data_IF_351100172522
#
_entry.id   IF_351100172522
#
_cell.length_a   1.000
_cell.length_b   1.000
_cell.length_c   1.000
_cell.angle_alpha   90.00
_cell.angle_beta   90.00
_cell.angle_gamma   90.00
#
_symmetry.space_group_name_H-M   'P 1'
#
loop_
_entity.id
_entity.type
_entity.pdbx_description
1 polymer ?
#
# COMPACT_ATOMS: atom_id res chain seq x y z
N UNK A 1 -16.35 -44.64 3.56
CA UNK A 1 -16.08 -43.18 3.59
C UNK A 1 -14.90 -42.59 4.10
N UNK A 2 -13.74 -42.20 3.50
CA UNK A 2 -12.62 -41.45 3.88
C UNK A 2 -12.83 -40.72 4.97
N UNK A 3 -11.59 -40.57 5.94
CA UNK A 3 -11.77 -39.73 6.77
C UNK A 3 -11.53 -38.40 6.74
N UNK A 4 -11.35 -37.50 5.42
CA UNK A 4 -11.42 -36.57 5.54
C UNK A 4 -12.63 -35.97 5.13
N UNK A 5 -13.76 -36.63 4.80
CA UNK A 5 -15.09 -36.23 4.90
C UNK A 5 -16.26 -35.47 5.68
N UNK A 6 -15.66 -36.70 6.65
CA UNK A 6 -16.30 -36.20 8.17
C UNK A 6 -15.59 -35.10 8.79
N UNK A 7 -14.78 -34.50 8.73
CA UNK A 7 -14.44 -33.36 8.81
C UNK A 7 -15.02 -31.91 8.76
N UNK A 8 -14.85 -32.16 7.41
CA UNK A 8 -15.41 -30.77 6.17
C UNK A 8 -16.95 -30.72 6.70
N UNK A 9 -17.91 -31.53 6.75
CA UNK A 9 -19.14 -31.36 6.95
C UNK A 9 -19.68 -30.80 8.36
N UNK A 10 -18.67 -30.81 9.75
CA UNK A 10 -18.80 -29.97 11.15
C UNK A 10 -18.62 -28.46 10.81
N UNK A 11 -17.83 -27.96 10.20
CA UNK A 11 -17.16 -26.72 10.18
C UNK A 11 -18.10 -26.26 9.42
N UNK A 12 -18.57 -26.78 7.94
CA UNK A 12 -19.34 -26.14 7.22
C UNK A 12 -20.69 -25.62 8.06
N UNK A 13 -21.08 -27.04 8.86
CA UNK A 13 -22.58 -26.27 9.63
C UNK A 13 -22.53 -25.68 10.63
N UNK A 14 -21.18 -25.37 11.38
CA UNK A 14 -20.74 -24.38 12.57
C UNK A 14 -20.81 -22.80 11.39
N UNK A 15 -19.96 -22.97 10.88
CA UNK A 15 -20.17 -21.85 9.76
C UNK A 15 -21.48 -20.96 9.42
N UNK A 16 -22.16 -22.06 8.42
CA UNK A 16 -23.19 -21.22 7.96
C UNK A 16 -24.49 -20.93 9.30
N UNK A 17 -24.49 -21.99 10.33
CA UNK A 17 -25.18 -21.32 11.64
C UNK A 17 -24.54 -20.13 12.37
N UNK A 18 -23.41 -20.12 12.11
CA UNK A 18 -22.91 -18.66 12.69
C UNK A 18 -23.26 -17.47 11.86
N UNK A 19 -23.27 -17.40 10.38
CA UNK A 19 -23.15 -16.73 9.69
C UNK A 19 -24.81 -16.09 9.28
N UNK A 20 -25.49 -17.48 9.62
CA UNK A 20 -27.05 -16.90 9.79
C UNK A 20 -27.37 -16.46 10.87
N UNK A 21 -26.98 -16.75 12.05
CA UNK A 21 -27.21 -15.85 13.18
C UNK A 21 -26.57 -14.64 13.61
N UNK A 22 -25.68 -14.53 12.51
CA UNK A 22 -24.80 -13.13 12.30
C UNK A 22 -25.76 -12.37 11.80
N UNK A 23 -26.22 -12.52 10.38
CA UNK A 23 -27.54 -12.07 9.39
C UNK A 23 -28.73 -11.40 10.35
N UNK A 24 -29.00 -12.60 11.06
CA UNK A 24 -30.42 -12.09 12.04
C UNK A 24 -30.12 -11.03 12.83
N UNK A 25 -28.96 -10.70 13.86
CA UNK A 25 -28.63 -9.68 14.14
C UNK A 25 -27.65 -8.30 13.56
N UNK A 26 -27.89 -8.32 12.08
CA UNK A 26 -27.63 -7.13 11.37
C UNK A 26 -26.01 -6.80 11.59
N UNK A 27 -25.31 -8.08 12.30
CA UNK A 27 -23.97 -8.45 12.02
C UNK A 27 -23.18 -9.03 10.58
N UNK A 28 -21.93 -8.39 10.15
CA UNK A 28 -21.53 -8.52 8.71
C UNK A 28 -21.20 -10.40 8.97
N UNK A 29 -20.60 -10.99 7.79
CA UNK A 29 -20.17 -12.53 7.94
C UNK A 29 -19.39 -12.53 8.76
N UNK A 30 -18.64 -14.17 9.33
CA UNK A 30 -18.01 -14.14 10.03
C UNK A 30 -16.93 -14.10 9.18
N UNK A 31 -15.60 -13.77 9.19
CA UNK A 31 -14.41 -13.40 8.74
C UNK A 31 -13.62 -14.91 8.87
N UNK A 32 -13.65 -15.62 10.06
CA UNK A 32 -12.74 -16.76 10.80
C UNK A 32 -13.49 -17.92 9.85
N UNK A 33 -14.94 -17.56 9.65
CA UNK A 33 -15.44 -18.43 8.24
C UNK A 33 -15.10 -18.71 6.91
N UNK A 34 -15.06 -17.22 6.42
CA UNK A 34 -14.89 -16.85 5.07
C UNK A 34 -13.26 -17.41 5.11
N UNK A 35 -12.10 -16.96 6.00
CA UNK A 35 -10.82 -17.09 5.46
C UNK A 35 -10.27 -18.47 5.66
N UNK A 36 -11.53 -19.85 6.68
CA UNK A 36 -11.05 -20.79 6.66
C UNK A 36 -12.31 -21.52 5.29
N UNK A 37 -12.53 -20.84 4.30
CA UNK A 37 -13.12 -21.41 3.46
C UNK A 37 -12.05 -20.99 1.94
N UNK A 38 -11.40 -20.26 2.71
CA UNK A 38 -10.00 -19.30 1.20
C UNK A 38 -9.13 -19.84 1.61
N UNK A 39 -8.28 -20.96 2.25
CA UNK A 39 -6.81 -20.89 2.77
C UNK A 39 -5.96 -19.98 2.21
N UNK A 40 -6.40 -20.00 0.59
CA UNK A 40 -4.64 -19.23 -0.04
C UNK A 40 -5.04 -17.89 0.75
N UNK A 41 -5.91 -16.94 0.68
CA UNK A 41 -6.08 -15.57 1.49
C UNK A 41 -5.80 -15.58 2.99
N UNK A 42 -6.36 -16.62 3.52
CA UNK A 42 -5.54 -16.73 4.86
C UNK A 42 -4.45 -17.15 5.27
N UNK A 43 -3.24 -18.28 4.48
CA UNK A 43 -1.97 -18.10 4.72
C UNK A 43 -1.27 -16.92 3.83
N UNK A 44 -1.99 -16.00 3.26
CA UNK A 44 -1.26 -15.13 3.00
C UNK A 44 -0.83 -13.87 4.22
N UNK A 45 -2.33 -14.08 4.74
CA UNK A 45 -2.38 -12.96 5.89
C UNK A 45 -1.32 -13.60 6.92
N UNK A 46 -0.22 -12.34 7.01
CA UNK A 46 0.96 -12.82 8.15
C UNK A 46 1.56 -11.62 8.28
N UNK A 47 1.88 -12.03 9.95
CA UNK A 47 2.26 -10.94 10.95
C UNK A 47 3.91 -11.47 11.12
N UNK A 48 4.87 -10.40 10.99
CA UNK A 48 6.14 -10.76 11.52
C UNK A 48 6.16 -10.44 13.00
N UNK A 49 6.75 -12.26 13.51
CA UNK A 49 6.67 -12.98 14.87
C UNK A 49 8.19 -12.67 15.26
N UNK A 50 9.29 -12.52 14.14
CA UNK A 50 10.69 -12.35 14.62
C UNK A 50 11.40 -11.11 13.78
N UNK A 51 12.31 -10.57 13.93
CA UNK A 51 13.74 -9.31 13.54
C UNK A 51 14.42 -9.77 12.54
N UNK A 52 14.58 -9.46 11.54
CA UNK A 52 15.11 -9.78 10.50
C UNK A 52 16.09 -8.79 10.04
N UNK A 53 17.49 -8.82 10.00
CA UNK A 53 18.63 -8.52 9.39
C UNK A 53 18.05 -7.87 8.47
N UNK A 54 18.08 -8.73 7.58
CA UNK A 54 18.06 -8.84 5.78
C UNK A 54 16.73 -8.45 5.81
N UNK A 55 15.85 -7.06 5.30
CA UNK A 55 14.36 -6.95 5.11
C UNK A 55 14.84 -7.03 3.66
N UNK A 56 15.23 -7.86 3.14
CA UNK A 56 15.15 -7.81 0.97
C UNK A 56 14.08 -9.00 1.10
N UNK A 57 13.69 -9.72 2.19
CA UNK A 57 13.22 -11.09 2.13
C UNK A 57 12.83 -11.51 3.17
N UNK A 58 11.60 -11.33 4.28
CA UNK A 58 11.80 -11.47 5.43
C UNK A 58 11.20 -13.18 5.14
N UNK A 59 12.07 -13.91 5.81
CA UNK A 59 11.88 -15.49 5.71
C UNK A 59 10.42 -15.76 6.51
N UNK A 60 9.75 -17.09 5.65
CA UNK A 60 8.23 -17.31 6.13
C UNK A 60 8.25 -17.81 7.38
N UNK A 61 9.74 -17.96 8.02
CA UNK A 61 9.99 -18.78 9.40
C UNK A 61 9.79 -17.25 10.09
N UNK A 62 10.14 -16.16 9.90
CA UNK A 62 10.08 -15.08 11.09
C UNK A 62 8.33 -14.41 10.96
N UNK A 63 7.35 -15.29 10.42
CA UNK A 63 6.31 -14.70 10.38
C UNK A 63 5.64 -15.74 10.54
N UNK A 64 4.05 -15.17 11.00
CA UNK A 64 3.32 -16.22 11.65
C UNK A 64 2.07 -15.83 10.70
N UNK A 65 1.63 -16.82 9.54
CA UNK A 65 0.13 -17.17 9.31
C UNK A 65 -1.22 -17.20 10.39
N UNK A 66 -2.12 -16.62 9.76
CA UNK A 66 -3.12 -16.20 10.21
C UNK A 66 -3.98 -17.41 10.86
N UNK A 67 -4.14 -18.97 9.76
CA UNK A 67 -4.21 -19.66 11.08
C UNK A 67 -3.93 -20.34 12.16
N UNK A 68 -2.41 -19.54 12.32
CA UNK A 68 -1.45 -19.98 13.81
C UNK A 68 -1.84 -18.87 14.24
N UNK A 69 -2.71 -18.00 14.42
CA UNK A 69 -2.26 -16.77 14.88
C UNK A 69 -2.97 -17.58 16.49
N UNK A 70 -2.69 -16.61 17.92
CA UNK A 70 -3.95 -16.33 19.02
C UNK A 70 -5.06 -16.11 18.65
N UNK A 71 -5.86 -17.03 19.69
CA UNK A 71 -7.58 -16.78 19.56
C UNK A 71 -7.80 -15.08 19.86
N UNK A 72 -6.62 -14.55 20.39
CA UNK A 72 -6.60 -12.98 20.72
C UNK A 72 -6.04 -12.30 19.34
N UNK A 73 -5.74 -12.41 18.69
CA UNK A 73 -5.25 -11.84 17.39
C UNK A 73 -6.24 -12.16 16.71
N UNK A 74 -6.74 -12.80 16.32
CA UNK A 74 -8.44 -13.36 15.39
C UNK A 74 -9.12 -12.70 15.86
N UNK A 75 -9.48 -12.41 17.20
CA UNK A 75 -10.54 -11.53 17.33
C UNK A 75 -10.58 -10.32 17.51
N UNK A 76 -9.23 -9.67 17.37
CA UNK A 76 -8.58 -8.17 17.34
C UNK A 76 -9.00 -8.00 15.85
N UNK A 77 -8.80 -8.78 14.81
CA UNK A 77 -8.98 -9.16 13.26
C UNK A 77 -10.45 -9.15 12.92
N UNK A 78 -11.20 -9.64 13.92
CA UNK A 78 -12.66 -10.17 14.09
C UNK A 78 -13.43 -8.88 14.01
N UNK A 79 -12.82 -8.15 15.22
CA UNK A 79 -13.71 -6.46 15.59
C UNK A 79 -13.14 -5.84 14.64
N UNK A 80 -11.77 -5.14 14.11
CA UNK A 80 -11.56 -4.25 13.20
C UNK A 80 -12.17 -4.88 12.04
N UNK A 81 -13.06 -5.88 11.47
CA UNK A 81 -13.38 -6.13 10.61
C UNK A 81 -15.03 -5.56 10.59
N UNK A 82 -15.53 -6.11 11.61
CA UNK A 82 -17.20 -5.72 12.18
C UNK A 82 -17.31 -4.14 12.13
N UNK A 83 -16.23 -3.74 12.48
CA UNK A 83 -16.38 -1.78 12.79
C UNK A 83 -16.06 -1.46 11.21
N UNK A 84 -15.27 -1.96 10.43
CA UNK A 84 -14.73 -1.11 8.87
C UNK A 84 -16.14 -1.66 8.39
N UNK A 85 -16.80 -3.07 8.49
CA UNK A 85 -18.22 -2.92 7.79
C UNK A 85 -19.37 -2.23 8.24
N UNK A 86 -19.40 -2.33 9.72
CA UNK A 86 -20.46 -1.36 9.80
C UNK A 86 -20.21 0.16 9.22
N UNK A 87 -18.87 1.02 9.49
CA UNK A 87 -18.53 2.01 8.55
C UNK A 87 -19.01 2.15 6.91
N UNK A 88 -18.39 0.68 6.54
CA UNK A 88 -18.59 0.63 5.06
C UNK A 88 -20.45 1.13 4.89
N UNK A 89 -21.31 0.35 5.40
CA UNK A 89 -22.75 0.08 4.80
C UNK A 89 -23.39 1.84 5.57
N UNK A 90 -22.40 2.41 6.35
CA UNK A 90 -23.18 3.32 6.56
C UNK A 90 -23.14 4.61 6.15
N UNK A 91 -22.22 4.38 4.94
CA UNK A 91 -21.94 5.45 3.90
C UNK A 91 -23.13 5.36 2.90
N UNK A 92 -23.83 6.29 2.63
CA UNK A 92 -24.89 6.83 1.62
C UNK A 92 -24.74 7.98 0.58
N UNK A 93 -23.58 7.91 0.82
CA UNK A 93 -22.72 9.06 -0.12
C UNK A 93 -21.62 9.72 -0.15
N UNK A 94 -20.60 10.66 0.28
CA UNK A 94 -19.66 10.90 0.03
C UNK A 94 -19.36 10.18 1.67
N UNK A 95 -18.07 9.26 1.35
CA UNK A 95 -17.04 8.64 2.30
C UNK A 95 -16.51 9.75 3.51
N UNK A 96 -16.74 9.29 5.00
CA UNK A 96 -16.30 9.96 5.84
C UNK A 96 -14.54 9.70 6.02
N UNK A 97 -13.61 10.70 5.75
CA UNK A 97 -12.53 10.43 6.06
C UNK A 97 -12.54 10.56 7.74
N UNK A 98 -12.23 8.73 7.64
CA UNK A 98 -11.97 8.79 9.08
C UNK A 98 -10.13 8.10 9.55
N UNK A 99 -9.73 8.80 10.77
CA UNK A 99 -8.27 8.44 11.31
C UNK A 99 -8.32 6.83 12.04
N UNK A 100 -9.99 6.51 12.48
CA UNK A 100 -10.31 5.30 12.85
C UNK A 100 -9.78 5.63 14.26
N UNK A 101 -9.59 6.31 15.30
CA UNK A 101 -8.90 6.24 16.30
C UNK A 101 -7.84 5.94 16.18
N UNK A 102 -6.97 5.66 15.21
CA UNK A 102 -5.70 5.55 15.61
C UNK A 102 -4.69 7.27 15.28
N UNK A 103 -3.98 7.53 15.72
CA UNK A 103 -2.93 8.88 15.31
C UNK A 103 -2.48 8.52 14.50
N UNK A 104 -2.67 9.90 13.23
CA UNK A 104 -2.71 9.75 12.13
C UNK A 104 -2.28 11.72 11.73
N UNK A 105 -0.41 11.66 10.78
CA UNK A 105 0.50 11.06 11.01
C UNK A 105 0.55 10.20 12.35
N UNK A 106 1.32 9.13 12.25
CA UNK A 106 1.78 8.17 13.59
C UNK A 106 3.33 8.98 14.57
N UNK A 107 3.33 8.87 15.68
CA UNK A 107 4.11 9.08 16.56
C UNK A 107 5.52 8.58 16.08
N UNK A 108 6.24 9.39 15.52
CA UNK A 108 7.97 8.69 14.95
C UNK A 108 8.43 8.77 16.27
N UNK A 109 8.53 7.46 16.85
CA UNK A 109 9.49 6.95 18.10
C UNK A 109 11.06 6.99 17.46
N UNK A 110 11.40 7.41 16.39
CA UNK A 110 13.06 7.66 15.76
C UNK A 110 13.49 8.76 15.47
N UNK A 111 11.85 9.99 15.48
CA UNK A 111 12.84 11.55 15.52
C UNK A 111 13.86 11.75 15.99
N UNK A 112 14.35 12.02 15.49
CA UNK A 112 16.04 12.72 15.90
C UNK A 112 15.92 14.19 16.06
N UNK A 113 17.00 15.06 17.02
CA UNK A 113 17.24 16.63 16.73
C UNK A 113 18.17 16.84 15.59
N UNK A 114 18.50 16.13 14.81
CA UNK A 114 19.65 16.40 14.00
C UNK A 114 18.80 16.39 12.44
N UNK A 115 18.24 17.75 11.87
CA UNK A 115 17.74 18.10 10.75
C UNK A 115 18.42 17.39 9.62
N UNK A 116 19.47 17.03 9.30
CA UNK A 116 20.34 16.47 8.52
C UNK A 116 20.00 15.12 8.06
N UNK A 117 19.81 14.62 9.40
CA UNK A 117 19.24 12.92 9.23
C UNK A 117 18.50 12.22 7.90
N UNK A 118 18.26 11.04 7.21
CA UNK A 118 17.84 10.75 6.33
C UNK A 118 16.36 10.30 7.21
N UNK A 119 15.00 10.79 6.71
CA UNK A 119 13.91 10.48 7.40
C UNK A 119 13.44 9.09 7.59
N UNK A 120 12.91 8.81 8.62
CA UNK A 120 12.57 7.63 8.97
C UNK A 120 11.61 6.98 9.96
N UNK A 121 10.30 6.65 9.78
CA UNK A 121 9.32 6.35 10.71
C UNK A 121 8.94 5.57 11.35
N UNK A 122 9.50 5.48 13.05
CA UNK A 122 9.42 4.53 13.72
C UNK A 122 7.88 4.26 14.31
N UNK A 123 7.56 3.35 14.39
CA UNK A 123 6.37 3.12 15.53
C UNK A 123 6.17 2.00 16.59
N UNK A 124 5.46 1.93 17.74
CA UNK A 124 5.51 0.66 18.68
C UNK A 124 4.78 -0.53 18.20
N UNK A 125 5.27 -1.67 18.56
CA UNK A 125 4.66 -2.86 18.39
C UNK A 125 3.16 -2.66 17.85
N UNK A 126 2.32 -2.05 18.91
CA UNK A 126 0.94 -1.96 19.04
C UNK A 126 0.23 -1.05 18.02
N UNK A 127 0.84 0.14 17.58
CA UNK A 127 0.54 0.77 16.53
C UNK A 127 0.95 0.18 15.38
N UNK A 128 1.75 -0.29 15.70
CA UNK A 128 2.29 -1.18 13.92
C UNK A 128 0.93 -2.56 13.59
N UNK A 129 0.69 -3.07 14.82
CA UNK A 129 -0.38 -4.08 14.78
C UNK A 129 -1.93 -3.60 14.78
N UNK A 130 -2.16 -2.78 15.21
CA UNK A 130 -3.61 -2.23 14.77
C UNK A 130 -3.73 -0.95 13.25
N UNK A 131 -2.59 -0.89 13.02
CA UNK A 131 -3.05 -0.38 11.77
C UNK A 131 -2.57 -2.10 10.31
N UNK A 132 -1.77 -3.26 10.73
CA UNK A 132 -2.05 -3.95 9.83
C UNK A 132 -3.13 -4.57 10.41
N UNK A 133 -4.12 -4.89 11.33
CA UNK A 133 -5.09 -5.42 11.69
C UNK A 133 -6.64 -4.85 10.82
N UNK A 134 -6.09 -3.54 11.24
CA UNK A 134 -7.19 -2.15 10.32
C UNK A 134 -7.25 -2.63 8.74
N UNK A 135 -6.27 -2.85 8.28
CA UNK A 135 -5.73 -2.86 6.72
C UNK A 135 -6.35 -3.92 6.24
N UNK A 136 -6.04 -5.17 6.87
CA UNK A 136 -6.76 -6.52 6.30
C UNK A 136 -7.72 -6.78 6.42
N UNK A 137 -8.65 -5.75 8.02
CA UNK A 137 -10.15 -5.97 7.96
C UNK A 137 -10.70 -4.84 6.57
N UNK A 138 -10.50 -3.96 6.37
CA UNK A 138 -11.17 -2.79 4.97
C UNK A 138 -10.83 -4.24 3.71
N UNK A 139 -9.10 -4.46 3.59
CA UNK A 139 -9.65 -5.60 2.32
C UNK A 139 -10.13 -6.68 2.29
N UNK A 140 -10.70 -7.25 3.42
CA UNK A 140 -11.64 -8.16 3.34
C UNK A 140 -12.90 -7.52 3.67
N UNK A 141 -13.52 -6.67 3.90
CA UNK A 141 -14.50 -5.86 3.66
C UNK A 141 -14.61 -5.48 2.23
N UNK A 142 -13.92 -5.18 1.91
CA UNK A 142 -13.72 -4.46 0.16
C UNK A 142 -14.43 -6.27 -0.71
N UNK A 143 -13.58 -7.52 -0.23
CA UNK A 143 -13.64 -8.25 -0.86
C UNK A 143 -15.03 -8.97 -0.43
N UNK A 144 -15.50 -9.04 0.45
CA UNK A 144 -16.98 -9.93 1.21
C UNK A 144 -18.06 -9.15 0.61
N UNK A 145 -17.69 -8.03 0.97
CA UNK A 145 -18.88 -6.73 0.55
C UNK A 145 -18.90 -6.71 -1.05
N UNK A 146 -17.96 -7.18 -1.96
CA UNK A 146 -18.31 -6.73 -3.15
C UNK A 146 -17.92 -5.23 -3.82
N UNK A 147 -17.29 -4.65 -2.86
CA UNK A 147 -17.24 -3.52 -3.07
C UNK A 147 -16.20 -2.96 -4.74
N UNK A 148 -15.83 -3.71 -5.29
CA UNK A 148 -15.00 -3.80 -6.34
C UNK A 148 -15.48 -4.64 -7.30
N UNK A 149 -15.23 -4.86 -8.24
CA UNK A 149 -15.78 -5.64 -9.62
C UNK A 149 -14.67 -7.21 -9.47
N UNK A 150 -13.56 -7.15 -9.21
CA UNK A 150 -12.30 -8.54 -8.94
C UNK A 150 -12.19 -8.82 -7.97
N UNK A 151 -11.76 -9.76 -7.49
CA UNK A 151 -11.55 -10.56 -6.33
C UNK A 151 -10.01 -10.84 -5.67
N UNK A 152 -9.79 -11.11 -4.69
CA UNK A 152 -8.90 -11.55 -4.32
C UNK A 152 -8.41 -12.81 -4.06
N UNK A 153 -9.67 -13.49 -4.35
CA UNK A 153 -9.66 -15.15 -4.31
C UNK A 153 -8.98 -15.79 -5.61
N UNK A 154 -8.91 -15.00 -6.78
CA UNK A 154 -8.57 -15.03 -8.23
C UNK A 154 -6.76 -14.49 -7.90
N UNK A 155 -6.25 -13.95 -7.00
CA UNK A 155 -4.56 -13.69 -6.77
C UNK A 155 -3.52 -14.86 -6.58
N UNK A 156 -2.80 -14.93 -7.29
CA UNK A 156 -1.88 -15.81 -6.89
C UNK A 156 -1.01 -15.28 -5.28
N UNK A 157 -0.11 -15.98 -4.94
CA UNK A 157 0.76 -15.97 -3.60
C UNK A 157 1.40 -14.45 -3.63
N UNK A 158 2.45 -14.33 -4.61
CA UNK A 158 2.44 -13.01 -4.51
C UNK A 158 2.14 -11.45 -4.44
N UNK A 159 0.63 -11.78 -5.47
CA UNK A 159 0.14 -10.58 -5.27
C UNK A 159 -0.96 -10.60 -4.06
N UNK A 160 -0.86 -11.56 -3.37
CA UNK A 160 -1.77 -12.02 -2.06
C UNK A 160 -0.49 -11.61 -0.80
N UNK A 161 0.88 -11.85 -1.17
CA UNK A 161 1.74 -11.65 -0.83
C UNK A 161 1.81 -9.79 -0.01
N UNK A 162 1.62 -8.96 -1.65
CA UNK A 162 2.01 -7.14 -1.44
C UNK A 162 0.35 -6.88 -0.69
N UNK A 163 -0.37 -7.57 -0.79
CA UNK A 163 -2.02 -6.99 -0.15
C UNK A 163 -1.76 -7.23 1.98
N UNK A 164 -1.44 -8.92 1.64
CA UNK A 164 -1.80 -9.65 3.03
C UNK A 164 -0.88 -9.56 3.63
N UNK A 165 0.68 -9.39 3.84
CA UNK A 165 1.52 -9.70 4.13
C UNK A 165 2.27 -8.56 4.82
N UNK A 166 2.75 -8.57 6.71
CA UNK A 166 3.03 -7.05 7.26
C UNK A 166 4.43 -6.96 6.76
N UNK A 167 5.23 -7.49 6.13
CA UNK A 167 6.58 -7.22 6.00
C UNK A 167 6.01 -6.00 4.29
N UNK A 168 4.75 -6.53 3.63
CA UNK A 168 4.48 -5.47 2.37
C UNK A 168 3.89 -4.13 3.08
N UNK A 169 3.85 -3.45 4.31
CA UNK A 169 3.68 -2.14 4.76
C UNK A 169 4.58 -2.00 5.69
N UNK A 170 5.57 -2.70 6.56
CA UNK A 170 6.62 -2.65 7.61
C UNK A 170 7.47 -3.33 8.16
N UNK A 171 8.42 -2.85 8.34
CA UNK A 171 9.60 -3.64 8.67
C UNK A 171 9.81 -4.26 10.13
N UNK A 172 9.58 -4.94 10.84
CA UNK A 172 9.97 -5.24 12.25
C UNK A 172 11.60 -4.94 12.73
N UNK A 173 12.08 -4.57 13.79
CA UNK A 173 12.98 -4.18 14.50
C UNK A 173 13.40 -4.77 15.34
N UNK A 174 14.44 -4.64 15.90
CA UNK A 174 15.53 -5.42 17.06
C UNK A 174 14.95 -5.25 18.14
N UNK A 175 14.56 -4.02 19.01
CA UNK A 175 14.17 -3.65 19.97
C UNK A 175 12.12 -4.04 19.51
N UNK A 176 11.68 -4.44 18.70
CA UNK A 176 10.03 -5.03 18.43
C UNK A 176 9.66 -3.31 18.25
N UNK A 177 9.98 -2.50 18.01
CA UNK A 177 9.40 -1.53 17.26
C UNK A 177 9.51 -1.80 15.25
N UNK A 178 8.49 -1.06 15.47
CA UNK A 178 9.00 -1.33 13.46
C UNK A 178 9.27 0.00 12.74
N UNK A 179 9.39 -0.22 11.46
CA UNK A 179 9.33 0.71 10.73
C UNK A 179 8.46 0.85 9.28
N UNK A 180 7.64 1.68 9.69
CA UNK A 180 6.64 2.71 8.61
C UNK A 180 7.09 2.74 7.44
N UNK A 181 6.38 2.25 5.99
CA UNK A 181 7.63 2.97 4.67
C UNK A 181 9.17 2.48 4.81
N UNK A 182 9.92 2.06 4.33
CA UNK A 182 11.02 1.81 3.86
C UNK A 182 11.86 2.42 2.65
N UNK A 183 12.18 3.32 2.78
CA UNK A 183 12.76 4.15 1.39
C UNK A 183 14.07 5.03 1.70
N UNK A 184 15.12 4.19 2.56
CA UNK A 184 16.21 4.81 2.77
C UNK A 184 17.32 4.32 1.72
N UNK A 185 17.75 4.95 0.42
CA UNK A 185 18.34 4.98 -0.43
C UNK A 185 19.73 4.64 -0.27
N UNK A 186 20.14 5.18 1.53
CA UNK A 186 21.50 5.05 2.00
C UNK A 186 21.83 3.78 2.55
N UNK A 187 20.77 3.21 2.78
CA UNK A 187 20.90 1.67 3.70
C UNK A 187 21.79 0.74 2.01
N UNK A 188 23.01 0.28 2.26
CA UNK A 188 23.57 -0.77 1.05
C UNK A 188 22.68 -1.74 1.00
N UNK A 189 21.77 -2.22 1.92
CA UNK A 189 20.45 -2.95 1.80
C UNK A 189 19.21 -2.87 1.17
N UNK A 190 19.24 -1.68 0.44
CA UNK A 190 18.55 -0.90 -0.55
C UNK A 190 18.25 -0.99 -2.18
N UNK A 191 18.92 -1.65 -2.44
CA UNK A 191 18.45 -1.83 -4.30
C UNK A 191 18.24 -3.91 -3.82
N UNK A 192 18.10 -4.27 -3.58
CA UNK A 192 17.84 -5.59 -3.01
C UNK A 192 15.92 -6.10 -2.98
N UNK A 193 15.35 -5.31 -2.48
CA UNK A 193 14.25 -5.52 -1.49
C UNK A 193 12.92 -5.95 -2.83
N UNK A 194 12.70 -7.33 -2.52
CA UNK A 194 10.97 -7.90 -3.13
C UNK A 194 10.43 -7.10 -2.58
N UNK A 195 10.47 -6.44 -1.45
CA UNK A 195 9.19 -5.88 -0.63
C UNK A 195 9.92 -4.83 -0.66
N UNK A 196 10.29 -3.55 -2.03
CA UNK A 196 10.58 -2.35 -1.65
C UNK A 196 9.13 -1.30 -1.04
N UNK A 197 9.18 -0.75 0.06
CA UNK A 197 7.87 -0.16 0.80
C UNK A 197 7.77 1.66 -0.18
N UNK A 198 8.77 2.08 -0.95
CA UNK A 198 8.53 3.08 -0.85
C UNK A 198 8.88 4.20 -0.18
N UNK A 199 8.51 5.42 -0.30
CA UNK A 199 8.85 6.52 0.68
C UNK A 199 7.93 7.39 0.98
N UNK A 200 6.56 6.74 0.66
CA UNK A 200 5.19 7.35 1.57
C UNK A 200 4.91 6.42 2.58
N UNK A 201 4.53 7.26 3.46
CA UNK A 201 3.37 6.34 4.83
C UNK A 201 2.69 5.91 4.46
N UNK A 202 2.11 4.78 4.67
CA UNK A 202 0.18 3.90 4.24
C UNK A 202 -0.49 4.58 5.44
N UNK A 203 -1.26 5.30 5.24
CA UNK A 203 -2.55 6.03 5.80
C UNK A 203 -3.67 4.70 6.67
N UNK A 204 -4.19 5.27 7.27
CA UNK A 204 -5.09 4.43 7.51
C UNK A 204 -6.31 3.83 6.82
N UNK A 205 -6.88 3.00 6.62
CA UNK A 205 -7.31 2.06 5.43
C UNK A 205 -8.69 3.02 5.21
N UNK A 206 -9.72 3.15 5.87
CA UNK A 206 -10.93 4.05 5.89
C UNK A 206 -10.68 5.13 5.24
N UNK A 207 -9.61 6.26 5.31
CA UNK A 207 -9.05 7.66 5.03
C UNK A 207 -9.42 7.27 3.22
N UNK A 208 -8.07 6.00 3.36
CA UNK A 208 -7.55 5.72 2.13
C UNK A 208 -8.56 5.30 1.12
N UNK A 209 -9.77 4.94 1.37
CA UNK A 209 -10.95 4.12 0.52
C UNK A 209 -11.68 5.53 0.38
N UNK A 210 -11.63 6.05 1.68
CA UNK A 210 -13.05 6.81 1.45
C UNK A 210 -12.43 8.00 0.20
N UNK A 211 -11.06 8.36 0.47
CA UNK A 211 -10.14 9.71 -0.61
C UNK A 211 -10.56 8.63 -2.09
N UNK A 212 -10.18 7.27 -2.60
CA UNK A 212 -10.70 6.64 -3.67
C UNK A 212 -12.26 6.67 -4.31
N UNK A 213 -12.75 6.77 -3.47
CA UNK A 213 -14.64 6.51 -3.36
C UNK A 213 -14.83 8.24 -4.13
N UNK A 214 -14.67 8.71 -3.06
CA UNK A 214 -15.13 9.95 -3.14
C UNK A 214 -14.31 11.13 -4.39
N UNK A 215 -13.02 10.92 -4.72
CA UNK A 215 -12.85 11.14 -5.96
C UNK A 215 -12.74 10.80 -7.13
N UNK A 216 -13.75 9.53 -7.10
CA UNK A 216 -14.46 8.47 -8.18
C UNK A 216 -13.33 8.09 -8.75
N UNK A 217 -11.92 7.63 -8.07
CA UNK A 217 -10.81 6.98 -8.55
C UNK A 217 -10.90 5.78 -8.93
N UNK A 218 -12.37 4.65 -7.98
CA UNK A 218 -12.83 3.16 -8.36
C UNK A 218 -13.52 3.43 -9.85
N UNK A 219 -12.45 2.82 -10.85
CA UNK A 219 -13.31 2.38 -11.61
C UNK A 219 -14.14 1.27 -11.84
N UNK A 220 -14.66 0.90 -13.23
CA UNK A 220 -15.27 -0.29 -13.61
C UNK A 220 -14.40 -1.80 -13.81
N UNK A 221 -12.80 -1.44 -13.68
CA UNK A 221 -11.93 -2.64 -13.99
C UNK A 221 -11.08 -2.02 -13.10
N UNK A 222 -9.66 -3.11 -12.71
CA UNK A 222 -8.08 -2.54 -12.20
C UNK A 222 -7.90 -1.37 -12.75
N UNK A 223 -7.87 -1.74 -14.39
CA UNK A 223 -6.96 -0.71 -14.64
C UNK A 223 -7.33 0.65 -15.20
N UNK A 224 -9.02 0.18 -15.01
CA UNK A 224 -9.86 1.29 -14.63
C UNK A 224 -9.19 2.77 -13.75
N UNK A 225 -9.09 1.66 -12.67
CA UNK A 225 -8.80 2.45 -11.41
C UNK A 225 -7.50 2.66 -11.63
N UNK A 226 -6.61 2.30 -11.87
CA UNK A 226 -5.20 2.46 -11.90
C UNK A 226 -5.01 3.83 -12.73
N UNK A 227 -5.66 3.79 -14.24
CA UNK A 227 -5.55 4.80 -14.53
C UNK A 227 -6.10 5.79 -14.34
N UNK A 228 -7.35 5.94 -13.26
CA UNK A 228 -8.13 7.25 -13.09
C UNK A 228 -6.45 8.48 -11.63
N UNK A 229 -6.41 7.28 -10.82
CA UNK A 229 -5.55 7.26 -10.22
C UNK A 229 -4.05 8.05 -10.26
N UNK A 230 -3.53 7.17 -11.27
CA UNK A 230 -2.49 7.92 -11.86
C UNK A 230 -2.75 9.38 -12.64
N UNK A 231 -3.74 9.54 -13.55
CA UNK A 231 -4.67 10.94 -13.64
C UNK A 231 -4.72 12.07 -12.32
N UNK A 232 -5.12 11.43 -11.64
CA UNK A 232 -4.94 12.06 -10.18
C UNK A 232 -3.86 12.64 -10.00
N UNK A 233 -2.63 11.84 -10.03
CA UNK A 233 -1.38 11.75 -9.76
C UNK A 233 -0.86 12.91 -10.71
N UNK A 234 -0.89 12.73 -12.08
CA UNK A 234 -0.61 14.02 -12.77
C UNK A 234 -1.10 15.35 -12.53
N UNK A 235 -2.49 15.51 -12.67
CA UNK A 235 -3.14 16.44 -12.33
C UNK A 235 -2.65 17.46 -10.52
N UNK A 236 -2.16 16.65 -9.77
CA UNK A 236 -2.48 17.05 -8.71
C UNK A 236 -1.13 17.37 -7.83
N UNK A 237 -0.27 16.07 -8.14
CA UNK A 237 1.42 16.22 -7.33
C UNK A 237 2.23 16.87 -7.74
N UNK A 238 2.96 17.14 -6.76
CA UNK A 238 4.67 18.49 -7.47
C UNK A 238 5.64 17.10 -6.45
N UNK A 239 6.71 17.23 -7.78
CA UNK A 239 8.12 16.71 -6.67
C UNK A 239 8.49 17.61 -5.64
N UNK A 240 8.98 17.40 -4.43
CA UNK A 240 9.57 18.53 -3.18
C UNK A 240 10.65 18.78 -3.55
N UNK A 241 11.21 19.81 -3.01
CA UNK A 241 12.56 20.44 -3.33
C UNK A 241 13.56 20.06 -2.21
N UNK A 242 14.67 20.12 -2.07
CA UNK A 242 15.77 19.91 -1.36
C UNK A 242 16.08 18.66 -1.00
N UNK A 243 17.00 18.36 -0.36
CA UNK A 243 17.43 17.04 0.38
C UNK A 243 16.58 16.10 0.86
N UNK A 244 16.22 14.41 0.70
CA UNK A 244 16.01 14.03 1.68
C UNK A 244 15.68 13.47 3.16
N UNK A 245 15.54 14.73 3.94
CA UNK A 245 16.00 15.03 5.60
C UNK A 245 14.84 15.30 6.49
N UNK A 246 14.68 14.83 7.80
CA UNK A 246 14.01 15.78 8.92
C UNK A 246 13.40 17.09 8.47
N UNK A 247 14.83 17.67 8.68
CA UNK A 247 14.09 19.02 8.31
C UNK A 247 13.40 19.40 6.94
N UNK A 248 13.78 18.60 5.95
CA UNK A 248 12.74 18.80 4.63
C UNK A 248 11.46 18.36 4.45
N UNK A 249 11.26 17.28 5.07
CA UNK A 249 10.24 16.71 5.71
C UNK A 249 9.32 17.13 6.68
N UNK A 250 10.02 17.94 7.30
CA UNK A 250 8.99 18.53 8.02
C UNK A 250 8.75 19.96 7.95
N UNK A 251 9.20 20.40 6.62
CA UNK A 251 9.15 21.75 5.97
C UNK A 251 7.84 21.53 4.89
N UNK A 252 8.23 20.65 4.22
CA UNK A 252 6.86 20.04 3.27
C UNK A 252 5.78 19.06 3.62
N UNK A 253 5.63 18.10 4.68
CA UNK A 253 4.85 17.63 5.05
C UNK A 253 4.23 17.37 6.58
N UNK A 254 4.51 18.69 7.30
CA UNK A 254 4.61 18.91 8.55
C UNK A 254 4.94 17.46 9.62
N UNK A 255 5.69 17.37 8.86
CA UNK A 255 5.89 15.56 9.63
C UNK A 255 7.39 15.04 9.77
N UNK A 256 8.40 15.21 10.32
CA UNK A 256 9.63 14.82 10.79
C UNK A 256 9.51 13.09 10.64
N UNK A 257 9.55 12.56 9.10
CA UNK A 257 9.32 11.48 8.67
C UNK A 257 9.23 11.05 7.19
N UNK A 258 8.48 9.74 7.09
CA UNK A 258 8.36 9.94 5.70
C UNK A 258 7.09 10.46 5.46
N UNK A 259 6.65 11.25 4.19
CA UNK A 259 5.55 11.58 3.58
C UNK A 259 4.08 11.37 4.22
N UNK A 260 3.61 11.30 5.04
CA UNK A 260 1.98 11.26 5.20
C UNK A 260 0.99 10.86 4.11
N UNK A 261 0.22 10.14 3.37
CA UNK A 261 -0.70 10.17 2.58
C UNK A 261 -1.05 11.17 3.12
N UNK A 262 -2.00 11.29 4.01
CA UNK A 262 -2.62 12.56 4.29
C UNK A 262 -2.52 14.12 3.66
N UNK A 263 -1.19 14.30 4.15
CA UNK A 263 -0.52 15.48 3.59
C UNK A 263 0.05 15.47 2.55
N UNK A 264 0.08 14.15 1.00
CA UNK A 264 0.07 14.42 0.20
C UNK A 264 -1.38 14.65 -0.32
N UNK A 265 -2.37 14.02 0.07
CA UNK A 265 -3.79 13.94 -0.42
C UNK A 265 -4.38 15.48 -0.45
N UNK A 266 -3.88 15.67 1.20
CA UNK A 266 -4.36 17.26 1.53
C UNK A 266 -3.69 18.64 0.70
N UNK A 267 -2.62 18.31 0.75
CA UNK A 267 -1.40 19.36 0.26
C UNK A 267 -1.26 19.93 1.53
N UNK A 268 -0.09 20.52 1.68
CA UNK A 268 0.54 21.55 2.30
C UNK A 268 1.34 22.54 2.27
N UNK A 269 1.63 23.47 3.44
CA UNK A 269 2.17 24.80 2.79
C UNK A 269 4.05 24.75 3.06
N UNK A 270 4.65 24.92 2.41
CA UNK A 270 6.72 24.58 2.60
C UNK A 270 6.42 26.18 2.92
N UNK A 271 6.77 26.62 4.54
CA UNK A 271 6.86 27.90 4.94
C UNK A 271 8.45 28.42 4.50
N UNK A 272 9.47 27.37 3.59
CA UNK A 272 10.74 27.30 3.05
C UNK A 272 10.71 28.40 2.13
N UNK A 273 9.67 28.02 1.14
CA UNK A 273 9.77 28.43 -0.41
C UNK A 273 8.88 29.70 -0.22
N UNK A 274 9.24 30.96 -1.23
CA UNK A 274 8.59 32.08 -1.18
C UNK A 274 8.17 32.95 -0.15
N UNK A 275 7.84 34.42 -0.24
CA UNK A 275 6.90 34.94 0.40
C UNK A 275 5.90 34.71 1.03
N UNK A 276 5.60 33.54 2.57
CA UNK A 276 4.08 33.30 2.71
C UNK A 276 4.66 31.67 2.64
N UNK A 277 4.80 31.30 1.97
CA UNK A 277 5.30 29.37 1.68
C UNK A 277 4.39 29.32 -0.05
N UNK A 278 4.79 28.19 -0.18
CA UNK A 278 3.93 27.54 -1.06
C UNK A 278 3.03 26.61 -0.47
N UNK A 279 1.83 26.05 -1.20
CA UNK A 279 1.06 25.28 -0.93
C UNK A 279 0.73 24.29 -2.51
N UNK A 280 1.72 22.95 -2.50
CA UNK A 280 1.23 21.69 -2.94
C UNK A 280 0.81 20.22 -2.51
N UNK A 281 0.59 19.63 -3.34
CA UNK A 281 0.70 18.05 -2.95
C UNK A 281 1.90 17.26 -3.08
N UNK A 282 2.93 17.34 -2.36
CA UNK A 282 4.36 17.43 -2.63
C UNK A 282 4.34 15.61 -2.21
N UNK A 283 5.36 15.02 -3.36
CA UNK A 283 5.78 13.89 -3.06
C UNK A 283 7.45 13.92 -2.99
N UNK A 284 7.70 12.85 -2.24
CA UNK A 284 9.25 12.40 -2.67
C UNK A 284 10.04 11.58 -3.83
N UNK A 285 9.81 12.71 -5.15
CA UNK A 285 10.17 12.03 -6.24
C UNK A 285 9.30 10.67 -6.38
N UNK A 286 10.11 10.07 -7.68
CA UNK A 286 9.65 8.70 -7.67
C UNK A 286 9.29 7.57 -6.98
N UNK A 287 10.22 7.27 -5.24
CA UNK A 287 10.17 6.45 -4.43
C UNK A 287 8.64 6.68 -3.73
N UNK A 288 8.64 8.33 -3.32
CA UNK A 288 7.34 8.96 -2.65
C UNK A 288 6.34 8.44 -3.64
N UNK A 289 6.21 8.77 -4.76
CA UNK A 289 4.59 8.59 -5.62
C UNK A 289 4.94 7.23 -5.74
N UNK A 290 5.65 6.06 -6.12
CA UNK A 290 5.46 4.43 -6.07
C UNK A 290 4.90 4.55 -5.13
N UNK A 291 5.44 4.42 -3.59
CA UNK A 291 4.99 4.26 -2.44
C UNK A 291 3.28 4.58 -2.69
N UNK A 292 3.11 6.13 -3.02
CA UNK A 292 2.13 6.49 -2.36
C UNK A 292 0.83 5.52 -3.35
N UNK A 293 0.93 5.53 -4.76
CA UNK A 293 0.34 4.57 -5.73
C UNK A 293 0.19 3.31 -5.52
N UNK A 294 0.68 2.53 -4.82
CA UNK A 294 0.83 1.57 -4.05
C UNK A 294 0.02 1.24 -3.02
N UNK A 295 0.32 2.06 -1.83
CA UNK A 295 -0.35 2.51 -0.39
C UNK A 295 -1.91 2.97 -1.04
N UNK A 296 -2.41 3.86 -1.90
CA UNK A 296 -3.63 4.05 -2.17
C UNK A 296 -4.26 2.72 -2.95
N UNK A 297 -3.75 2.20 -3.76
CA UNK A 297 -4.37 0.94 -5.19
C UNK A 297 -4.57 -0.13 -3.71
N UNK A 298 -3.80 -0.38 -3.04
CA UNK A 298 -4.20 -1.34 -1.36
C UNK A 298 -5.93 -1.12 -1.08
N UNK A 299 -6.19 0.15 -1.21
CA UNK A 299 -7.76 0.26 -0.52
C UNK A 299 -8.99 -0.58 -1.01
N UNK A 300 -8.26 -0.59 -2.56
CA UNK A 300 -9.17 -1.34 -3.68
C UNK A 300 -8.68 -2.72 -3.64
N UNK A 301 -7.78 -3.65 -3.14
CA UNK A 301 -7.22 -4.56 -3.13
C UNK A 301 -6.58 -4.62 -4.61
N UNK A 302 -6.03 -3.64 -4.91
CA UNK A 302 -4.91 -3.42 -6.04
C UNK A 302 -3.71 -3.83 -5.93
N UNK A 303 -2.66 -4.98 -5.89
CA UNK A 303 -1.49 -5.15 -5.49
C UNK A 303 -0.72 -4.30 -6.28
N UNK A 304 0.31 -3.62 -5.86
CA UNK A 304 1.57 -2.99 -6.55
C UNK A 304 2.75 -3.16 -5.94
N UNK A 305 3.22 -4.10 -6.62
CA UNK A 305 4.82 -4.20 -6.61
C UNK A 305 5.94 -3.17 -6.74
N UNK A 306 6.79 -2.24 -5.80
CA UNK A 306 7.85 -1.67 -6.17
C UNK A 306 9.03 -1.83 -7.27
N UNK A 307 9.25 -1.92 -7.89
CA UNK A 307 10.49 -2.39 -8.27
C UNK A 307 11.72 -0.90 -8.45
N UNK A 308 13.15 -0.75 -8.63
CA UNK A 308 13.82 -0.38 -8.19
C UNK A 308 15.44 -0.52 -9.33
N UNK A 309 15.35 0.56 -10.49
CA UNK A 309 15.90 0.36 -11.29
C UNK A 309 17.32 1.33 -11.26
N UNK A 310 18.24 1.21 -11.36
CA UNK A 310 19.51 2.33 -11.32
C UNK A 310 19.02 3.23 -9.80
N UNK A 311 18.30 3.35 -8.74
CA UNK A 311 18.14 3.86 -8.00
C UNK A 311 16.93 5.03 -7.82
N UNK A 312 16.47 4.81 -9.27
CA UNK A 312 14.72 5.30 -9.19
C UNK A 312 13.70 3.81 -8.95
N UNK A 313 12.75 4.52 -8.54
CA UNK A 313 11.33 3.89 -7.81
C UNK A 313 10.39 3.24 -9.35
N UNK A 314 10.04 1.94 -9.61
CA UNK A 314 8.80 1.50 -10.68
C UNK A 314 7.53 1.21 -9.97
N UNK A 315 6.24 1.70 -10.57
CA UNK A 315 5.22 0.60 -10.38
C UNK A 315 5.15 -0.39 -11.36
N UNK A 316 4.83 -1.65 -10.59
CA UNK A 316 4.48 -2.80 -11.56
C UNK A 316 3.12 -3.31 -10.63
N UNK A 317 2.21 -2.94 -12.20
CA UNK A 317 1.08 -3.49 -11.71
C UNK A 317 0.67 -5.03 -11.68
N UNK A 318 1.09 -6.13 -10.85
CA UNK A 318 1.53 -7.36 -11.18
C UNK A 318 0.44 -8.42 -11.66
N UNK A 319 -0.88 -7.48 -11.56
CA UNK A 319 -2.27 -8.45 -11.66
C UNK A 319 -2.72 -7.57 -13.06
N UNK A 320 -2.27 -7.19 -13.72
CA UNK A 320 -2.67 -6.43 -15.27
C UNK A 320 -1.49 -6.56 -15.93
N UNK A 321 -0.20 -6.88 -15.37
CA UNK A 321 1.38 -7.20 -16.17
C UNK A 321 1.66 -5.50 -17.39
N UNK A 322 1.11 -4.86 -16.73
CA UNK A 322 1.57 -3.76 -16.80
C UNK A 322 2.41 -2.68 -15.95
N UNK A 323 2.90 -1.40 -16.34
CA UNK A 323 4.34 -1.02 -15.29
C UNK A 323 4.01 0.87 -16.05
N UNK A 324 4.83 1.09 -14.80
CA UNK A 324 5.68 2.16 -14.84
C UNK A 324 7.39 2.48 -14.75
N UNK A 325 7.57 2.84 -15.72
CA UNK A 325 8.94 2.74 -16.48
C UNK A 325 9.72 3.90 -15.03
N UNK A 326 8.83 5.26 -14.14
CA UNK A 326 9.97 5.58 -13.70
C UNK A 326 8.80 6.10 -12.78
N UNK A 327 8.22 6.49 -11.63
CA UNK A 327 7.11 6.65 -10.27
C UNK A 327 6.66 7.94 -10.48
N UNK A 328 7.73 8.99 -10.94
CA UNK A 328 6.96 10.28 -10.60
C UNK A 328 6.53 10.91 -12.68
N UNK A 329 6.76 10.25 -13.28
CA UNK A 329 6.61 10.30 -14.91
C UNK A 329 5.37 10.75 -14.75
N UNK A 330 4.13 10.51 -14.15
CA UNK A 330 2.46 11.05 -14.29
C UNK A 330 2.31 12.68 -14.40
N UNK A 331 3.58 13.30 -13.15
CA UNK A 331 3.45 14.95 -13.31
C UNK A 331 4.91 15.45 -13.95
N UNK A 332 5.29 14.71 -14.84
CA UNK A 332 6.65 15.28 -15.98
C UNK A 332 6.01 16.33 -16.49
N UNK A 333 7.08 17.30 -16.78
CA UNK A 333 6.21 18.55 -17.38
C UNK A 333 5.90 18.23 -18.93
N UNK A 334 7.36 17.69 -19.84
CA UNK A 334 7.58 17.14 -21.08
C UNK A 334 6.12 16.15 -21.22
N UNK A 335 5.68 14.72 -20.36
CA UNK A 335 4.42 14.17 -20.26
C UNK A 335 3.18 14.81 -20.53
N UNK A 336 2.99 16.06 -19.51
CA UNK A 336 1.88 16.74 -19.20
C UNK A 336 1.52 17.40 -20.81
N UNK A 337 2.85 18.09 -21.46
CA UNK A 337 2.70 18.77 -22.28
C UNK A 337 2.03 17.92 -24.06
N UNK A 338 2.47 16.97 -23.56
CA UNK A 338 1.64 15.31 -24.69
C UNK A 338 -0.21 15.84 -24.66
N UNK A 339 -0.73 16.12 -23.53
CA UNK A 339 -2.24 16.29 -23.62
C UNK A 339 -2.52 14.45 -23.59
N UNK A 340 -1.75 13.64 -23.64
CA UNK A 340 -2.01 12.62 -23.37
C UNK A 340 -2.65 12.14 -21.83
N UNK A 341 -3.96 11.33 -21.53
CA UNK A 341 -3.77 10.61 -20.57
C UNK A 341 -2.91 9.72 -19.78
N UNK A 342 -2.67 9.60 -18.30
CA UNK A 342 -1.69 9.32 -17.83
C UNK A 342 -1.90 8.05 -17.53
N UNK A 343 -3.28 7.14 -18.47
CA UNK A 343 -2.11 5.82 -18.34
C UNK A 343 -2.11 5.53 -19.86
N UNK A 344 -1.31 6.48 -20.51
CA UNK A 344 -0.78 6.12 -21.85
C UNK A 344 0.95 5.94 -21.41
N UNK A 345 0.90 6.27 -20.13
CA UNK A 345 2.54 6.08 -19.51
C UNK A 345 2.70 4.41 -19.35
N UNK A 346 1.81 3.63 -19.17
CA UNK A 346 2.10 2.41 -19.10
C UNK A 346 2.26 1.75 -20.09
N UNK A 347 3.21 0.82 -19.71
CA UNK A 347 4.09 -0.30 -20.89
C UNK A 347 3.52 -1.47 -20.11
N UNK A 348 3.34 -2.48 -21.59
CA UNK A 348 3.34 -3.56 -20.85
C UNK A 348 4.31 -4.83 -20.68
N UNK A 349 4.46 -6.12 -20.51
CA UNK A 349 5.18 -6.25 -19.76
C UNK A 349 6.51 -6.76 -20.80
N UNK A 350 6.02 -7.14 -21.95
CA UNK A 350 7.17 -7.41 -22.92
C UNK A 350 8.55 -6.41 -23.08
N UNK A 351 7.48 -5.06 -23.42
CA UNK A 351 7.94 -3.68 -23.47
C UNK A 351 9.42 -3.16 -22.21
N UNK A 352 8.45 -4.17 -20.75
CA UNK A 352 9.08 -3.65 -19.74
C UNK A 352 10.20 -4.66 -19.51
N UNK A 353 9.94 -6.21 -20.17
CA UNK A 353 11.62 -6.54 -19.98
C UNK A 353 12.24 -6.48 -21.41
N UNK A 354 11.37 -5.95 -22.00
CA UNK A 354 12.76 -5.74 -23.33
C UNK A 354 13.96 -4.83 -22.44
N UNK A 355 12.92 -3.61 -22.16
CA UNK A 355 13.98 -2.33 -21.79
C UNK A 355 14.80 -2.51 -20.36
N UNK A 356 14.41 -3.49 -18.99
CA UNK A 356 15.40 -3.50 -18.09
C UNK A 356 15.30 -5.51 -18.14
N UNK A 357 14.90 -6.21 -18.46
CA UNK A 357 15.22 -7.45 -18.80
C UNK A 357 14.11 -8.54 -17.54
N UNK A 358 14.42 -9.87 -17.37
CA UNK A 358 12.61 -10.65 -16.94
C UNK A 358 13.13 -9.80 -15.45
N UNK A 359 11.77 -10.53 -14.82
CA UNK A 359 11.63 -10.20 -13.58
C UNK A 359 11.67 -8.89 -12.92
N UNK A 360 11.30 -8.20 -11.75
CA UNK A 360 10.89 -6.82 -11.42
C UNK A 360 11.86 -6.68 -10.21
N UNK A 361 12.33 -7.47 -10.00
CA UNK A 361 13.46 -7.16 -9.03
C UNK A 361 14.50 -6.28 -9.03
N UNK A 362 15.14 -5.11 -7.85
CA UNK A 362 16.13 -4.63 -8.05
C UNK A 362 17.02 -4.39 -8.59
N UNK A 363 18.24 -3.88 -9.15
CA UNK A 363 19.04 -4.05 -10.49
C UNK A 363 19.76 -2.17 -10.78
N UNK A 364 20.82 -2.74 -11.93
CA UNK A 364 21.75 -1.62 -11.88
C UNK A 364 21.99 -1.19 -13.12
N UNK A 365 21.15 -2.37 -14.04
CA UNK A 365 20.90 -2.24 -15.66
C UNK A 365 19.75 -1.26 -16.14
N UNK A 366 19.84 -1.01 -17.12
CA UNK A 366 18.56 -0.24 -18.35
C UNK A 366 18.67 1.13 -17.60
N UNK A 367 19.47 1.61 -17.25
CA UNK A 367 19.48 2.96 -16.07
C UNK A 367 18.85 3.58 -17.40
N UNK A 368 19.03 3.43 -19.14
CA UNK A 368 19.27 4.57 -19.69
C UNK A 368 17.62 4.55 -20.30
N UNK A 369 16.38 3.48 -19.90
CA UNK A 369 15.10 3.35 -19.99
C UNK A 369 14.58 4.03 -18.61
N UNK A 370 14.98 4.47 -17.70
CA UNK A 370 13.96 5.34 -16.74
C UNK A 370 13.42 6.14 -17.33
N UNK A 371 11.97 6.56 -17.56
CA UNK A 371 11.81 7.80 -18.05
C UNK A 371 11.39 7.63 -19.40
N UNK A 372 11.63 6.79 -19.75
CA UNK A 372 11.66 6.64 -21.55
C UNK A 372 10.28 6.47 -21.72
N UNK A 373 9.40 6.35 -21.23
CA UNK A 373 8.06 5.84 -22.48
C UNK A 373 7.08 8.12 -22.28
N UNK A 374 7.64 8.70 -21.41
CA UNK A 374 7.22 9.85 -21.68
C UNK A 374 8.45 10.55 -22.90
N UNK A 375 9.73 10.26 -22.89
CA UNK A 375 9.80 10.22 -24.62
C UNK A 375 9.48 10.03 -25.81
N UNK A 376 9.26 8.52 -25.73
CA UNK A 376 7.94 8.09 -26.67
C UNK A 376 6.87 8.99 -26.97
N UNK A 377 6.33 9.30 -25.63
CA UNK A 377 4.64 9.59 -26.29
C UNK A 377 4.90 11.67 -26.43
N UNK A 378 6.41 11.66 -26.41
CA UNK A 378 6.48 12.97 -26.21
C UNK A 378 7.27 13.20 -28.25
N UNK A 379 7.23 12.12 -28.81
CA UNK A 379 7.71 12.10 -30.20
C UNK A 379 9.11 12.50 -29.73
N UNK A 380 9.92 12.29 -28.77
CA UNK A 380 11.58 12.44 -28.70
C UNK A 380 12.89 11.19 -29.26
#
# INVERSE_FOLDING_TARGET
>A
MPEYLKWFRIDWLWCWMINRLRRLFGRPPSVSCWLRAHPNVANAIKWQVMFQVSAYDIPETAKRAWPNWSSQERARLDTAFDEAWEWMQAQSGTFSASAEGLPYPPVNVRDTTNDNDSPWTGVSAAYAWDLFTRWIALELVVEIGHHVPWSVTAYNDEQLQVLFDSAAIMSRLVDDSFTVATGSPGHGNYVKRKDNLGASLIAPPRYTYAFLANGHIIGASRIGTIGNLLQWVRDNLVHYYGAFTYLETGNHWQYRGNPPITGIIEGTINPAIGAGGQFNHWTAGCHGTTGFIRNVLRAANIPVHISTVCGHSQACFITEGVYLDHGDDPYNSTFKSTGQPAAALLIDHNTYVSWFGPGTDNRSDGCDKIGHQVNVLAGN
#
